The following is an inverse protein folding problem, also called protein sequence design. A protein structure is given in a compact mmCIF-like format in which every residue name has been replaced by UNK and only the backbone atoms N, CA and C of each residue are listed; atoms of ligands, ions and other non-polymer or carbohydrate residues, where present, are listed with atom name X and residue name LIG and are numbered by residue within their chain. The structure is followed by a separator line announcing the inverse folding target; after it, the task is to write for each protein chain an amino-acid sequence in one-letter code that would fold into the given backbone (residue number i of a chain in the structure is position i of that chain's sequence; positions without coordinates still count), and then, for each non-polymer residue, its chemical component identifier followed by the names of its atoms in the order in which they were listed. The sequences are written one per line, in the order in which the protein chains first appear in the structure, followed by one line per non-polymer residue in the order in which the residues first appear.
data_IF_606108226330
#
_entry.id   IF_606108226330
#
_cell.length_a   1.000
_cell.length_b   1.000
_cell.length_c   1.000
_cell.angle_alpha   90.00
_cell.angle_beta   90.00
_cell.angle_gamma   90.00
#
_symmetry.space_group_name_H-M   'P 1'
#
loop_
_entity.id
_entity.type
_entity.pdbx_description
1 polymer ?
#
# COMPACT_ATOMS: atom_id res chain seq x y z
N UNK A 1 37.85 29.52 -29.53
CA UNK A 1 38.34 27.60 -29.12
C UNK A 1 38.68 27.28 -28.39
N UNK A 2 39.49 28.16 -26.96
CA UNK A 2 39.26 27.78 -25.63
C UNK A 2 38.01 27.24 -25.22
N UNK A 3 37.25 28.51 -25.36
CA UNK A 3 35.64 28.62 -25.04
C UNK A 3 34.49 27.64 -25.49
N UNK A 4 34.97 26.98 -26.39
CA UNK A 4 34.20 26.27 -27.15
C UNK A 4 34.69 24.80 -26.79
N UNK A 5 35.98 24.50 -26.50
CA UNK A 5 36.42 23.36 -25.94
C UNK A 5 36.02 23.39 -24.23
N UNK A 6 35.74 24.48 -23.45
CA UNK A 6 34.96 24.52 -22.22
C UNK A 6 33.72 24.16 -21.95
N UNK A 7 32.98 24.70 -23.20
CA UNK A 7 31.07 24.92 -23.32
C UNK A 7 31.20 23.33 -23.08
N UNK A 8 31.62 22.39 -24.12
CA UNK A 8 31.98 21.23 -24.45
C UNK A 8 32.43 20.28 -23.52
N UNK A 9 33.85 20.67 -22.74
CA UNK A 9 33.87 19.56 -21.69
C UNK A 9 32.57 19.99 -20.30
N UNK A 10 32.55 21.40 -19.78
CA UNK A 10 31.13 21.74 -19.31
C UNK A 10 29.95 20.79 -19.44
N UNK A 11 29.88 20.82 -20.62
CA UNK A 11 27.91 20.05 -21.08
C UNK A 11 28.57 18.31 -21.43
N UNK A 12 29.55 17.62 -21.66
CA UNK A 12 29.93 16.89 -21.17
C UNK A 12 30.08 16.17 -19.56
N UNK A 13 30.31 17.01 -19.30
CA UNK A 13 30.82 16.92 -17.34
C UNK A 13 29.38 16.54 -16.72
N UNK A 14 28.31 17.44 -17.44
CA UNK A 14 26.87 17.90 -15.96
C UNK A 14 26.11 16.56 -17.04
N UNK A 15 26.49 16.13 -18.26
CA UNK A 15 26.24 14.57 -18.78
C UNK A 15 26.17 13.34 -18.00
N UNK A 16 27.48 13.29 -17.72
CA UNK A 16 28.36 12.51 -17.16
C UNK A 16 27.77 12.54 -15.04
N UNK A 17 27.77 13.21 -14.95
CA UNK A 17 27.47 13.89 -13.41
C UNK A 17 25.21 13.33 -13.33
N UNK A 18 24.89 13.68 -14.28
CA UNK A 18 23.69 13.31 -14.63
C UNK A 18 23.47 12.06 -14.39
N UNK A 19 23.66 11.00 -15.65
CA UNK A 19 23.84 9.60 -15.71
C UNK A 19 24.71 8.65 -14.32
N UNK A 20 25.38 9.41 -13.58
CA UNK A 20 26.07 8.49 -12.45
C UNK A 20 24.86 8.73 -10.79
N UNK A 21 24.42 10.02 -11.10
CA UNK A 21 23.14 10.22 -9.98
C UNK A 21 21.95 9.52 -10.37
N UNK A 22 21.53 9.38 -11.79
CA UNK A 22 20.62 8.19 -12.03
C UNK A 22 20.91 7.08 -11.80
N UNK A 23 21.89 6.22 -11.64
CA UNK A 23 22.33 5.23 -11.74
C UNK A 23 22.48 5.24 -9.70
N UNK A 24 23.04 6.02 -9.00
CA UNK A 24 23.12 5.72 -7.87
C UNK A 24 21.72 6.27 -7.15
N UNK A 25 20.97 6.79 -7.67
CA UNK A 25 19.59 7.29 -7.03
C UNK A 25 18.79 6.34 -5.82
N UNK A 26 18.77 5.01 -6.56
CA UNK A 26 17.63 4.05 -5.69
C UNK A 26 18.77 3.85 -4.54
N UNK A 27 19.99 3.51 -4.76
CA UNK A 27 20.63 3.32 -3.74
C UNK A 27 20.56 3.87 -2.46
N UNK A 28 20.79 5.13 -3.04
CA UNK A 28 20.56 6.49 -2.07
C UNK A 28 19.63 6.70 -1.55
N UNK A 29 18.72 6.34 -1.96
CA UNK A 29 17.08 6.34 -1.53
C UNK A 29 16.99 5.81 -0.40
N UNK A 30 17.36 4.17 -0.97
CA UNK A 30 17.13 3.31 0.31
C UNK A 30 18.28 3.64 1.28
N UNK A 31 19.23 3.99 1.23
CA UNK A 31 20.21 4.51 2.70
C UNK A 31 19.67 5.33 3.37
N UNK A 32 18.73 6.29 2.66
CA UNK A 32 17.86 7.70 3.24
C UNK A 32 16.76 6.83 3.67
N UNK A 33 16.58 6.15 3.11
CA UNK A 33 14.62 5.62 3.70
C UNK A 33 15.12 5.40 5.17
N UNK A 34 16.21 4.24 5.01
CA UNK A 34 16.78 3.16 6.19
C UNK A 34 17.47 3.99 7.62
N UNK A 35 17.69 5.03 6.99
CA UNK A 35 18.77 6.07 8.15
C UNK A 35 17.67 7.17 8.75
N UNK A 36 17.10 7.50 7.74
CA UNK A 36 15.43 7.94 8.13
C UNK A 36 15.04 7.09 9.00
N UNK A 37 14.58 6.15 8.82
CA UNK A 37 13.60 5.15 9.49
C UNK A 37 14.50 4.97 10.75
N UNK A 38 15.40 4.69 11.30
CA UNK A 38 16.33 4.02 11.90
C UNK A 38 16.55 5.13 13.26
N UNK A 39 16.36 6.94 12.85
CA UNK A 39 16.59 7.68 13.18
C UNK A 39 15.11 7.93 13.90
N UNK A 40 14.23 8.00 13.07
CA UNK A 40 12.36 8.09 13.18
C UNK A 40 11.95 7.23 14.44
N UNK A 41 12.81 6.11 14.28
CA UNK A 41 12.28 4.56 15.37
C UNK A 41 13.06 5.06 16.44
N UNK A 42 14.35 5.85 16.76
CA UNK A 42 14.68 5.75 17.97
C UNK A 42 14.31 7.36 18.67
N UNK A 43 13.81 8.09 17.96
CA UNK A 43 13.16 9.44 18.28
C UNK A 43 12.17 9.18 18.67
N UNK A 44 11.14 7.97 18.14
CA UNK A 44 9.98 7.91 18.62
C UNK A 44 9.50 6.65 20.11
N UNK A 45 10.81 6.76 20.09
CA UNK A 45 10.68 5.15 21.14
C UNK A 45 10.20 5.60 22.89
N UNK A 46 9.73 7.13 23.10
CA UNK A 46 9.49 7.58 24.10
C UNK A 46 8.24 8.50 23.84
N UNK A 47 7.74 8.28 22.95
CA UNK A 47 6.19 8.70 22.39
C UNK A 47 5.35 7.79 22.17
N UNK A 48 3.76 8.06 22.15
CA UNK A 48 2.95 7.31 22.09
C UNK A 48 2.34 6.83 20.84
N UNK A 49 3.10 7.68 19.72
CA UNK A 49 3.09 7.60 18.23
C UNK A 49 3.58 5.78 17.73
N UNK A 50 2.94 5.29 16.81
CA UNK A 50 3.31 4.35 16.33
C UNK A 50 4.53 4.65 15.21
N UNK A 51 5.23 4.03 14.81
CA UNK A 51 6.65 4.41 14.33
C UNK A 51 6.39 4.53 12.52
N UNK A 52 4.94 3.75 12.11
CA UNK A 52 4.70 3.77 10.98
C UNK A 52 4.07 5.14 10.53
N UNK A 53 3.08 5.79 11.56
CA UNK A 53 2.66 7.17 10.99
C UNK A 53 3.97 8.15 11.64
N UNK A 54 5.14 8.08 12.10
CA UNK A 54 6.32 8.70 11.84
C UNK A 54 6.51 8.79 10.46
N UNK A 55 6.78 7.53 9.79
CA UNK A 55 7.49 7.36 8.73
C UNK A 55 6.72 7.98 7.64
N UNK A 56 5.46 7.95 7.59
CA UNK A 56 4.24 8.54 6.72
C UNK A 56 4.31 9.80 6.68
N UNK A 57 4.82 10.14 7.91
CA UNK A 57 4.93 12.03 7.88
C UNK A 57 6.21 12.59 7.56
N UNK A 58 7.20 11.44 7.77
CA UNK A 58 8.92 11.78 6.84
C UNK A 58 8.64 12.07 5.57
N UNK A 59 7.94 10.99 5.25
CA UNK A 59 8.04 10.75 3.10
C UNK A 59 7.01 12.07 3.16
N UNK A 60 6.28 12.48 3.64
CA UNK A 60 4.54 13.86 3.48
C UNK A 60 5.80 14.87 3.31
N UNK A 61 7.08 15.00 4.29
CA UNK A 61 7.75 15.85 4.25
C UNK A 61 8.95 16.16 3.68
N UNK A 62 9.10 14.84 3.01
CA UNK A 62 9.98 14.98 1.96
C UNK A 62 9.66 15.63 0.70
N UNK A 63 8.52 14.54 0.75
CA UNK A 63 7.97 14.87 -0.80
C UNK A 63 7.12 16.48 -0.88
N UNK A 64 6.83 16.85 -0.11
CA UNK A 64 6.85 19.02 0.05
C UNK A 64 7.40 19.38 0.01
N UNK A 65 8.73 19.11 0.59
CA UNK A 65 10.19 19.77 0.48
C UNK A 65 10.92 19.85 -1.07
N UNK A 66 10.39 18.81 -1.61
CA UNK A 66 10.97 18.30 -3.13
C UNK A 66 9.98 19.27 -3.90
N UNK A 67 8.46 19.27 -3.91
CA UNK A 67 7.39 20.54 -4.34
C UNK A 67 7.75 21.72 -4.37
N UNK A 68 8.05 22.17 -3.26
CA UNK A 68 9.00 23.50 -3.29
C UNK A 68 9.78 23.93 -3.78
N UNK A 69 11.01 23.28 -4.08
CA UNK A 69 11.96 23.31 -4.68
C UNK A 69 13.38 23.59 -3.87
N UNK A 70 13.06 23.03 -2.59
CA UNK A 70 14.50 22.95 -1.89
C UNK A 70 15.27 22.18 -2.00
N UNK A 71 14.76 20.78 -2.61
CA UNK A 71 15.77 19.83 -3.34
C UNK A 71 16.45 20.42 -4.13
N UNK A 72 16.76 20.74 -5.39
CA UNK A 72 17.12 21.14 -6.31
C UNK A 72 18.71 21.61 -5.93
N UNK A 73 18.92 22.19 -4.81
CA UNK A 73 20.47 22.12 -4.50
C UNK A 73 20.74 21.25 -4.41
N UNK A 74 20.85 19.38 -4.14
CA UNK A 74 21.45 18.65 -3.76
C UNK A 74 20.50 17.51 -4.81
N UNK A 75 21.39 17.26 -6.28
CA UNK A 75 20.85 16.89 -7.41
C UNK A 75 21.13 15.36 -7.17
N UNK A 76 21.86 14.72 -6.14
CA UNK A 76 21.55 13.36 -5.81
C UNK A 76 20.14 12.93 -5.08
N UNK A 77 19.85 14.10 -3.76
CA UNK A 77 18.65 13.63 -3.12
C UNK A 77 17.42 14.31 -3.89
N UNK A 78 17.69 15.19 -5.05
CA UNK A 78 16.10 14.82 -5.75
C UNK A 78 16.27 13.60 -6.81
N UNK A 79 16.93 13.18 -7.68
CA UNK A 79 17.23 12.09 -8.29
C UNK A 79 16.51 10.95 -7.61
N UNK A 80 16.90 11.13 -6.49
CA UNK A 80 16.22 9.80 -5.54
C UNK A 80 14.75 9.49 -4.90
N UNK A 81 14.48 11.20 -5.00
CA UNK A 81 13.02 11.08 -4.65
C UNK A 81 12.20 11.17 -5.23
N UNK A 82 12.94 11.47 -7.19
CA UNK A 82 12.14 11.22 -8.47
C UNK A 82 12.09 10.19 -8.73
N UNK A 83 13.19 9.18 -8.46
CA UNK A 83 13.19 7.82 -8.43
C UNK A 83 11.60 6.91 -7.64
N UNK A 84 12.27 7.52 -6.59
CA UNK A 84 11.25 6.60 -5.48
C UNK A 84 10.00 6.84 -5.94
N UNK A 85 9.06 8.42 -6.35
CA UNK A 85 7.94 9.21 -6.82
C UNK A 85 7.23 8.44 -8.34
N UNK A 86 8.68 8.03 -8.96
CA UNK A 86 7.95 7.80 -10.22
C UNK A 86 8.21 6.17 -10.11
N UNK A 87 8.28 4.94 -9.44
CA UNK A 87 8.49 4.06 -9.31
C UNK A 87 7.33 3.40 -9.61
N UNK A 88 7.19 2.24 -10.33
CA UNK A 88 5.76 1.65 -10.33
C UNK A 88 5.60 1.15 -9.10
N UNK A 89 3.88 1.24 -9.03
CA UNK A 89 3.76 0.71 -7.83
C UNK A 89 3.41 -0.70 -7.56
N UNK A 90 3.58 -1.68 -9.35
CA UNK A 90 3.22 -3.08 -9.25
C UNK A 90 4.51 -3.51 -8.89
N UNK A 91 5.40 -3.07 -9.10
CA UNK A 91 6.95 -3.76 -9.03
C UNK A 91 7.13 -3.45 -7.99
N UNK A 92 6.85 -2.43 -6.80
CA UNK A 92 6.78 -2.54 -6.01
C UNK A 92 5.91 -3.71 -4.88
N UNK A 93 4.86 -3.36 -5.55
CA UNK A 93 3.99 -4.82 -4.75
C UNK A 93 4.57 -6.44 -5.24
N UNK A 94 5.08 -6.11 -6.47
CA UNK A 94 5.67 -7.89 -6.71
C UNK A 94 7.00 -8.52 -6.09
N UNK A 95 7.55 -7.21 -5.97
CA UNK A 95 8.87 -7.44 -5.12
C UNK A 95 8.72 -7.08 -3.29
N UNK A 96 7.73 -6.88 -3.02
CA UNK A 96 7.80 -6.77 -1.15
C UNK A 96 6.51 -7.56 -0.71
N UNK A 97 5.63 -7.91 -2.33
CA UNK A 97 4.16 -8.88 -1.39
C UNK A 97 4.78 -10.02 -1.01
N UNK A 98 5.57 -10.64 -1.95
CA UNK A 98 5.74 -12.24 -1.55
C UNK A 98 7.10 -12.33 -0.67
N UNK A 99 7.60 -11.19 0.06
CA UNK A 99 8.76 -11.45 1.12
C UNK A 99 7.73 -11.40 2.33
N UNK A 100 6.74 -10.09 2.08
CA UNK A 100 5.89 -9.88 3.53
C UNK A 100 5.33 -11.23 3.65
N UNK A 101 4.33 -11.71 2.73
CA UNK A 101 3.64 -12.92 2.74
C UNK A 101 4.25 -14.54 3.26
N UNK A 102 5.75 -14.42 2.67
CA UNK A 102 6.04 -15.92 3.19
C UNK A 102 6.70 -15.29 4.71
N UNK A 103 7.17 -13.98 5.38
CA UNK A 103 7.86 -13.33 6.46
C UNK A 103 6.39 -14.10 7.29
N UNK A 104 5.07 -13.75 7.02
CA UNK A 104 3.74 -13.89 7.44
C UNK A 104 3.71 -15.30 7.86
N UNK A 105 3.79 -16.10 7.08
CA UNK A 105 3.51 -17.27 6.63
C UNK A 105 4.01 -18.27 7.87
N UNK A 106 5.47 -17.59 7.92
CA UNK A 106 6.66 -18.65 8.50
C UNK A 106 6.80 -18.23 9.88
N UNK A 107 5.95 -16.98 10.18
CA UNK A 107 6.07 -17.10 12.14
C UNK A 107 4.63 -17.50 12.65
N UNK A 108 3.45 -17.50 11.30
CA UNK A 108 2.37 -18.22 11.95
C UNK A 108 2.10 -19.60 12.36
N UNK A 109 1.65 -19.89 13.69
CA UNK A 109 1.96 -21.44 14.29
C UNK A 109 0.17 -22.00 13.36
N UNK A 110 0.51 -22.93 12.27
CA UNK A 110 -0.46 -23.77 12.09
C UNK A 110 -1.63 -24.63 12.44
N UNK A 111 -0.95 -24.84 13.87
CA UNK A 111 -1.96 -25.44 14.52
C UNK A 111 -3.10 -24.51 15.11
N UNK A 112 -2.55 -23.33 15.95
CA UNK A 112 -3.57 -22.54 16.42
C UNK A 112 -4.16 -21.29 15.36
N UNK A 113 -3.62 -21.69 14.61
CA UNK A 113 -4.38 -20.68 13.40
C UNK A 113 -5.46 -21.71 12.77
N UNK A 114 -5.55 -23.40 12.66
CA UNK A 114 -6.66 -23.77 12.13
C UNK A 114 -7.62 -23.67 13.50
N UNK A 115 -7.16 -23.83 14.33
CA UNK A 115 -8.45 -24.00 15.21
C UNK A 115 -9.02 -22.31 15.60
N UNK A 116 -8.43 -21.09 15.15
CA UNK A 116 -9.04 -19.74 15.26
C UNK A 116 -9.36 -19.58 13.90
N UNK A 117 -9.55 -20.32 12.64
CA UNK A 117 -9.90 -19.82 11.47
C UNK A 117 -11.51 -19.59 11.58
N UNK A 118 -11.95 -20.50 11.73
CA UNK A 118 -13.55 -20.31 12.24
C UNK A 118 -13.92 -18.98 12.10
N UNK A 119 -13.98 -19.04 13.78
CA UNK A 119 -13.92 -17.43 14.15
C UNK A 119 -13.37 -16.22 13.19
N UNK A 120 -12.58 -16.38 12.59
CA UNK A 120 -11.70 -15.26 12.01
C UNK A 120 -12.78 -14.83 11.14
N UNK A 121 -12.37 -15.95 9.87
CA UNK A 121 -13.68 -15.67 8.90
C UNK A 121 -14.57 -15.10 9.13
N UNK A 122 -15.54 -15.48 10.25
CA UNK A 122 -16.76 -14.92 10.62
C UNK A 122 -16.51 -13.44 11.21
N UNK A 123 -15.42 -13.32 11.54
CA UNK A 123 -15.20 -11.82 11.96
C UNK A 123 -15.22 -10.94 10.77
N UNK A 124 -14.09 -11.51 10.15
CA UNK A 124 -13.34 -10.79 8.73
C UNK A 124 -14.29 -10.68 7.80
N UNK A 125 -15.04 -11.79 6.80
CA UNK A 125 -15.80 -11.46 5.84
C UNK A 125 -17.20 -10.56 6.31
N UNK A 126 -17.46 -11.13 6.68
CA UNK A 126 -18.92 -10.06 7.24
C UNK A 126 -18.03 -8.42 7.61
N UNK A 127 -17.27 -8.62 8.21
CA UNK A 127 -16.21 -7.33 8.72
C UNK A 127 -16.47 -6.03 7.58
N UNK A 128 -15.27 -6.85 6.73
CA UNK A 128 -14.84 -6.46 5.13
C UNK A 128 -16.14 -5.78 4.41
N UNK A 129 -17.01 -6.84 4.38
CA UNK A 129 -18.21 -6.25 3.59
C UNK A 129 -18.99 -5.52 3.77
N UNK A 130 -19.84 -5.45 5.80
CA UNK A 130 -20.12 -4.47 5.95
C UNK A 130 -19.15 -3.05 6.39
N UNK A 131 -17.97 -3.10 6.05
CA UNK A 131 -17.35 -1.58 6.34
C UNK A 131 -17.48 -0.92 4.90
N UNK A 132 -17.11 -2.36 3.75
CA UNK A 132 -17.22 -1.71 1.92
C UNK A 132 -18.81 -0.80 1.90
N UNK A 133 -19.77 -1.73 2.67
CA UNK A 133 -20.79 -1.38 2.55
C UNK A 133 -21.15 0.31 2.83
N UNK A 134 -20.85 0.40 4.48
CA UNK A 134 -20.93 1.46 4.98
C UNK A 134 -20.23 2.85 4.28
N UNK A 135 -18.65 2.18 3.67
CA UNK A 135 -17.63 3.74 3.38
C UNK A 135 -18.67 3.97 2.03
N UNK A 136 -19.11 2.96 0.93
CA UNK A 136 -19.77 3.24 -0.38
C UNK A 136 -20.92 4.11 0.14
N UNK A 137 -21.94 3.74 0.88
CA UNK A 137 -23.18 4.90 1.50
C UNK A 137 -22.40 6.13 1.68
N UNK A 138 -21.24 6.19 2.65
CA UNK A 138 -20.86 7.25 3.27
C UNK A 138 -20.64 8.14 1.99
N UNK A 139 -20.01 7.98 0.90
CA UNK A 139 -19.63 8.36 0.17
C UNK A 139 -20.50 8.86 -1.30
N UNK A 140 -21.50 8.07 -1.24
CA UNK A 140 -22.97 8.42 -2.07
C UNK A 140 -23.21 9.57 -1.48
N UNK A 141 -23.29 9.26 -0.24
CA UNK A 141 -24.22 10.58 1.03
C UNK A 141 -23.33 11.69 1.11
N UNK A 142 -21.92 11.70 0.96
CA UNK A 142 -21.57 13.19 0.28
C UNK A 142 -21.33 14.11 -1.07
N UNK A 143 -21.76 12.90 -2.22
CA UNK A 143 -21.53 13.41 -3.11
C UNK A 143 -23.04 14.02 -2.97
N UNK A 144 -24.13 13.97 -2.69
CA UNK A 144 -25.41 14.79 -2.72
C UNK A 144 -25.23 15.98 -1.93
N UNK A 145 -24.48 15.93 -0.72
CA UNK A 145 -24.24 17.31 0.08
C UNK A 145 -22.80 18.16 -0.91
N UNK A 146 -21.99 17.69 -1.31
CA UNK A 146 -21.09 18.06 -1.70
C UNK A 146 -20.67 18.06 -3.50
N UNK A 147 -20.92 19.20 -4.39
CA UNK A 147 -20.71 19.46 -5.60
C UNK A 147 -19.75 18.70 -6.36
N UNK A 148 -18.68 18.72 -5.51
CA UNK A 148 -17.12 18.25 -6.21
C UNK A 148 -17.46 16.80 -6.02
N UNK A 149 -18.36 15.77 -5.46
CA UNK A 149 -18.29 14.75 -5.40
C UNK A 149 -19.29 14.13 -6.06
N UNK A 150 -20.18 14.64 -7.07
CA UNK A 150 -21.44 14.50 -7.79
C UNK A 150 -21.06 13.10 -8.28
N UNK A 151 -19.82 13.25 -8.97
CA UNK A 151 -19.44 12.02 -9.99
C UNK A 151 -19.11 10.82 -9.35
N UNK A 152 -19.77 10.83 -8.09
CA UNK A 152 -19.64 9.16 -7.46
C UNK A 152 -20.55 8.14 -7.97
N UNK A 153 -20.23 6.96 -8.77
CA UNK A 153 -21.22 5.78 -8.75
C UNK A 153 -20.85 5.03 -7.72
N UNK A 154 -22.20 3.87 -7.29
CA UNK A 154 -22.24 2.96 -6.64
C UNK A 154 -20.58 2.27 -6.87
N UNK A 155 -20.85 1.89 -7.91
CA UNK A 155 -19.55 0.80 -8.24
C UNK A 155 -18.29 1.74 -7.70
N UNK A 156 -18.01 2.24 -8.20
CA UNK A 156 -16.49 3.50 -8.07
C UNK A 156 -16.56 3.61 -5.91
N UNK A 157 -17.66 3.92 -5.48
CA UNK A 157 -17.99 4.52 -4.34
C UNK A 157 -17.60 2.35 -3.54
N UNK A 158 -18.48 1.49 -4.01
CA UNK A 158 -17.78 0.07 -3.58
C UNK A 158 -17.03 -0.54 -4.00
N UNK A 159 -16.18 0.34 -4.79
CA UNK A 159 -14.55 -0.81 -5.33
C UNK A 159 -13.76 0.41 -3.96
N UNK A 160 -14.06 1.41 -3.61
CA UNK A 160 -13.16 2.13 -2.65
C UNK A 160 -13.97 1.89 -1.54
N UNK A 161 -15.04 1.44 -1.18
CA UNK A 161 -14.60 0.77 0.06
C UNK A 161 -14.15 0.03 0.58
N UNK A 162 -14.02 -0.59 -0.67
CA UNK A 162 -13.31 -2.74 -1.01
C UNK A 162 -12.11 -2.38 -0.54
N UNK A 163 -11.13 -1.72 -1.41
CA UNK A 163 -9.48 -0.85 -0.97
C UNK A 163 -9.34 -0.27 0.31
N UNK A 164 -10.41 0.46 0.94
CA UNK A 164 -10.13 0.65 2.10
C UNK A 164 -10.49 -0.03 3.65
N UNK A 165 -11.35 -1.53 3.51
CA UNK A 165 -11.56 -2.25 4.34
C UNK A 165 -10.69 -2.88 4.57
N UNK A 166 -9.78 -3.11 3.94
CA UNK A 166 -8.43 -3.85 4.61
C UNK A 166 -7.76 -3.21 5.83
N UNK A 167 -7.89 -4.19 6.96
CA UNK A 167 -6.47 -3.65 8.18
C UNK A 167 -5.93 -4.14 8.30
N UNK A 168 -4.91 -3.10 8.69
CA UNK A 168 -3.68 -3.68 9.59
C UNK A 168 -3.80 -3.61 11.12
N UNK A 169 -3.95 -4.69 11.40
CA UNK A 169 -4.05 -4.68 13.33
C UNK A 169 -2.01 -4.77 13.97
N UNK A 170 -1.25 -4.45 13.19
CA UNK A 170 0.00 -4.75 13.47
C UNK A 170 0.68 -3.90 14.67
N UNK A 171 -0.07 -2.49 14.71
CA UNK A 171 -0.21 -1.49 15.73
C UNK A 171 -0.72 -1.86 17.18
N UNK A 172 -1.84 -2.51 16.81
CA UNK A 172 -2.81 -2.82 18.18
C UNK A 172 -2.28 -4.41 18.66
N UNK A 173 -1.97 -5.24 17.81
CA UNK A 173 -1.31 -6.52 18.21
C UNK A 173 -0.06 -6.52 18.88
N UNK A 174 0.98 -5.17 18.65
CA UNK A 174 2.03 -4.72 19.47
C UNK A 174 1.65 -4.51 20.96
N UNK A 175 0.63 -3.71 20.61
CA UNK A 175 0.32 -3.17 21.58
C UNK A 175 -0.33 -4.18 22.85
N UNK A 176 -1.60 -5.01 22.34
CA UNK A 176 -1.68 -6.13 22.85
C UNK A 176 -1.05 -6.93 23.52
N UNK A 177 -0.16 -7.37 22.84
CA UNK A 177 1.33 -8.32 23.42
C UNK A 177 2.23 -7.70 24.71
N UNK A 178 1.79 -6.38 24.73
CA UNK A 178 3.22 -5.42 25.66
C UNK A 178 2.01 -5.83 27.07
N UNK A 179 0.18 -5.40 26.88
CA UNK A 179 -0.33 -5.95 27.85
C UNK A 179 -0.70 -7.12 28.16
N UNK A 180 0.06 -8.38 27.40
CA UNK A 180 0.11 -9.86 28.03
C UNK A 180 -1.24 -10.22 27.64
N UNK A 181 -1.29 -10.18 26.39
CA UNK A 181 -2.66 -10.86 25.61
C UNK A 181 -2.60 -12.56 25.63
N UNK A 182 -3.49 -13.10 25.40
CA UNK A 182 -3.15 -14.31 24.92
C UNK A 182 -2.53 -14.84 23.61
N UNK A 183 -1.81 -15.96 23.26
CA UNK A 183 -1.48 -16.03 21.89
C UNK A 183 -2.12 -16.64 20.87
N UNK A 184 -3.32 -17.52 21.63
CA UNK A 184 -4.42 -17.54 21.01
C UNK A 184 -5.51 -16.30 20.71
N UNK A 185 -5.50 -15.59 21.13
CA UNK A 185 -6.11 -13.81 20.48
C UNK A 185 -5.28 -13.63 19.89
N UNK A 186 -3.67 -13.16 19.76
CA UNK A 186 -2.99 -12.65 18.63
C UNK A 186 -3.13 -13.56 18.03
N UNK A 187 -3.31 -14.83 17.33
CA UNK A 187 -3.30 -15.66 16.21
C UNK A 187 -4.71 -15.63 15.72
N UNK A 188 -5.56 -15.09 16.73
CA UNK A 188 -7.02 -14.89 15.80
C UNK A 188 -7.03 -13.31 15.05
N UNK A 189 -6.17 -12.49 15.85
CA UNK A 189 -6.21 -11.04 15.24
C UNK A 189 -5.41 -10.92 14.08
N UNK A 190 -4.39 -11.71 13.88
CA UNK A 190 -3.37 -12.28 12.82
C UNK A 190 -4.31 -12.91 11.54
N UNK A 191 -5.24 -13.85 11.90
CA UNK A 191 -5.92 -14.86 11.09
C UNK A 191 -6.98 -13.67 10.48
N UNK A 192 -7.67 -13.11 11.28
CA UNK A 192 -8.60 -11.87 11.19
C UNK A 192 -8.02 -10.42 9.84
N UNK A 193 -6.57 -10.32 10.05
CA UNK A 193 -6.42 -9.32 8.85
C UNK A 193 -5.87 -10.03 7.46
N UNK A 194 -5.37 -11.20 7.87
CA UNK A 194 -4.85 -11.92 6.78
C UNK A 194 -5.95 -12.07 5.70
N UNK A 195 -7.44 -12.66 6.58
CA UNK A 195 -8.21 -12.95 5.80
C UNK A 195 -9.14 -12.08 5.22
N UNK A 196 -9.10 -10.51 5.95
CA UNK A 196 -9.09 -9.54 5.43
C UNK A 196 -9.02 -8.82 4.39
N UNK A 197 -7.52 -9.09 4.18
CA UNK A 197 -6.63 -8.19 2.78
C UNK A 197 -6.81 -9.18 1.64
N UNK A 198 -7.19 -10.57 1.83
CA UNK A 198 -7.76 -11.79 0.85
C UNK A 198 -8.66 -10.96 0.18
N UNK A 199 -9.92 -11.04 1.43
CA UNK A 199 -10.92 -10.11 0.87
C UNK A 199 -11.27 -9.26 0.50
N UNK A 200 -10.72 -8.49 0.92
CA UNK A 200 -10.58 -6.97 -0.01
C UNK A 200 -10.08 -6.82 -1.15
N UNK A 201 -8.88 -7.27 -1.48
CA UNK A 201 -8.70 -7.55 -2.74
C UNK A 201 -9.10 -7.86 -3.83
N UNK A 202 -9.99 -8.98 -3.53
CA UNK A 202 -11.30 -9.66 -4.30
C UNK A 202 -12.51 -9.00 -4.44
N UNK A 203 -12.75 -8.40 -3.53
CA UNK A 203 -13.59 -7.24 -3.69
C UNK A 203 -13.54 -6.35 -4.76
N UNK A 204 -12.30 -5.83 -4.31
CA UNK A 204 -11.88 -4.22 -5.14
C UNK A 204 -11.32 -4.93 -6.73
N UNK A 205 -10.93 -6.04 -7.20
CA UNK A 205 -10.99 -6.16 -8.58
C UNK A 205 -12.03 -6.68 -9.22
N UNK A 206 -13.62 -6.98 -7.81
CA UNK A 206 -14.53 -7.13 -8.96
C UNK A 206 -14.95 -5.90 -9.08
N UNK A 207 -15.16 -4.93 -8.18
CA UNK A 207 -15.53 -4.03 -8.69
C UNK A 207 -14.59 -2.76 -9.79
N UNK A 208 -13.37 -3.07 -9.80
CA UNK A 208 -12.30 -2.65 -10.31
C UNK A 208 -12.78 -2.98 -12.13
N UNK A 209 -13.25 -4.15 -12.13
CA UNK A 209 -13.45 -5.02 -13.64
C UNK A 209 -14.68 -4.23 -13.76
N UNK A 210 -16.12 -4.61 -12.80
CA UNK A 210 -17.02 -3.43 -13.31
C UNK A 210 -17.01 -2.31 -13.69
N UNK A 211 -16.26 -1.55 -12.95
CA UNK A 211 -16.07 -0.26 -13.53
C UNK A 211 -15.13 0.14 -14.46
N UNK A 212 -14.22 -0.52 -14.93
CA UNK A 212 -13.19 -0.52 -16.14
C UNK A 212 -14.30 -1.12 -17.30
N UNK A 213 -14.48 -1.75 -16.99
CA UNK A 213 -15.34 -2.68 -18.51
C UNK A 213 -16.51 -1.65 -18.46
N UNK A 214 -15.94 -0.65 -19.60
CA UNK A 214 -17.47 -0.03 -20.17
C UNK A 214 -18.00 -0.76 -21.81
N UNK A 215 -19.52 -1.69 -20.58
CA UNK A 215 -20.34 -1.95 -21.61
C UNK A 215 -20.26 -3.50 -22.05
N UNK A 216 -20.37 -4.16 -20.76
CA UNK A 216 -20.55 -5.59 -20.81
C UNK A 216 -21.23 -5.81 -19.40
N UNK A 217 -22.49 -6.20 -19.43
CA UNK A 217 -23.51 -7.29 -18.66
C UNK A 217 -24.21 -6.84 -16.70
N UNK A 218 -25.52 -6.69 -16.65
CA UNK A 218 -26.32 -6.42 -15.77
C UNK A 218 -26.03 -6.80 -14.53
N UNK A 219 -24.88 -7.47 -14.24
CA UNK A 219 -24.59 -7.91 -12.58
C UNK A 219 -22.70 -8.05 -12.64
N UNK A 220 -22.47 -7.54 -11.57
CA UNK A 220 -21.00 -8.10 -11.82
C UNK A 220 -20.92 -9.08 -10.88
N UNK A 221 -21.53 -9.34 -10.02
CA UNK A 221 -22.04 -10.57 -9.29
C UNK A 221 -21.90 -11.65 -9.89
N UNK A 222 -22.30 -11.84 -11.33
CA UNK A 222 -22.25 -12.69 -12.24
C UNK A 222 -20.79 -12.63 -12.82
N UNK A 223 -20.17 -11.84 -12.98
CA UNK A 223 -19.01 -11.49 -13.44
C UNK A 223 -17.85 -12.48 -12.27
N UNK A 224 -18.04 -12.09 -11.10
CA UNK A 224 -17.65 -12.31 -10.10
C UNK A 224 -17.11 -14.21 -10.16
N UNK A 225 -18.54 -14.34 -10.09
CA UNK A 225 -18.19 -16.17 -10.07
C UNK A 225 -18.03 -16.82 -11.51
N UNK A 226 -18.12 -16.11 -12.73
CA UNK A 226 -17.24 -16.86 -13.64
C UNK A 226 -15.71 -16.26 -13.36
N UNK A 227 -15.30 -15.37 -13.07
CA UNK A 227 -13.84 -14.99 -13.27
C UNK A 227 -13.37 -16.68 -11.64
N UNK A 228 -14.46 -16.25 -10.69
CA UNK A 228 -13.87 -17.59 -9.24
C UNK A 228 -14.21 -19.15 -9.99
N UNK A 229 -15.23 -19.52 -10.91
CA UNK A 229 -14.85 -20.28 -11.25
C UNK A 229 -14.03 -20.60 -13.07
N UNK A 230 -13.78 -19.91 -13.79
CA UNK A 230 -12.75 -19.83 -14.68
C UNK A 230 -11.17 -20.16 -13.80
N UNK A 231 -11.42 -19.48 -12.77
CA UNK A 231 -9.51 -19.65 -11.67
C UNK A 231 -9.58 -21.23 -11.35
N UNK A 232 -10.73 -21.67 -11.41
CA UNK A 232 -10.86 -23.19 -10.40
C UNK A 232 -10.80 -24.12 -11.50
N UNK A 233 -11.22 -23.98 -12.97
CA UNK A 233 -11.20 -24.71 -14.01
C UNK A 233 -9.75 -24.97 -14.56
N UNK A 234 -9.38 -23.85 -14.74
CA UNK A 234 -7.67 -23.75 -14.98
C UNK A 234 -6.93 -24.62 -14.08
N UNK A 235 -6.77 -24.83 -13.00
CA UNK A 235 -6.10 -25.64 -11.85
C UNK A 235 -6.13 -27.13 -11.67
N UNK A 236 -7.65 -27.67 -12.46
CA UNK A 236 -7.64 -29.13 -12.70
C UNK A 236 -7.16 -29.76 -14.14
N UNK A 237 -6.57 -29.06 -14.91
CA UNK A 237 -5.77 -29.32 -16.27
C UNK A 237 -4.39 -29.66 -15.86
#
# INVERSE_FOLDING_TARGET
MKEILFYFYRTKLIGINMETNNLLAPLFFVLIGLMGGAILKFGLKKMPLPYTVGLFAFGLLIGTFDRIGWLESIPILKSSIDFAGNANPDMILYIFLPILIFDAAYELDVHIFRKTLTNATILSVPGVIIAMLLTAALMIGIGTFAPSYEGWNWTFALMFGALISATDPVAVVALLKELGTSKRFSTLVDAESMLNDGTGIVLFMLFFGAYTATGVSDSPVADFIIVSIVHYSYKNQ
#
